data_IF_362374462716
#
_entry.id   IF_362374462716
#
_cell.length_a   1.000
_cell.length_b   1.000
_cell.length_c   1.000
_cell.angle_alpha   90.00
_cell.angle_beta   90.00
_cell.angle_gamma   90.00
#
_symmetry.space_group_name_H-M   'P 1'
#
loop_
_entity.id
_entity.type
_entity.pdbx_description
1 polymer ?
#
# COMPACT_ATOMS: atom_id res chain seq x y z
N UNK A 1 -35.21 18.62 8.98
CA UNK A 1 -34.61 17.14 8.10
C UNK A 1 -33.42 17.56 7.01
N UNK A 2 -33.72 18.30 6.40
CA UNK A 2 -32.17 18.54 5.08
C UNK A 2 -31.11 18.69 5.75
N UNK A 3 -30.94 19.79 6.77
CA UNK A 3 -29.04 19.81 7.48
C UNK A 3 -28.65 18.80 7.84
N UNK A 4 -29.54 17.64 8.32
CA UNK A 4 -28.93 16.42 9.27
C UNK A 4 -28.37 15.32 7.69
N UNK A 5 -29.62 15.59 6.97
CA UNK A 5 -28.78 14.62 5.85
C UNK A 5 -27.74 14.86 5.04
N UNK A 6 -28.08 15.97 5.21
CA UNK A 6 -27.06 17.27 4.44
C UNK A 6 -25.45 16.59 4.83
N UNK A 7 -25.32 16.73 6.36
CA UNK A 7 -24.35 16.23 7.38
C UNK A 7 -23.46 14.76 7.75
N UNK A 8 -24.87 13.87 7.33
CA UNK A 8 -24.70 12.57 7.43
C UNK A 8 -23.90 12.17 6.39
N UNK A 9 -24.13 12.68 4.89
CA UNK A 9 -23.59 12.29 3.11
C UNK A 9 -21.97 12.77 3.38
N UNK A 10 -21.48 14.09 3.95
CA UNK A 10 -20.50 14.88 4.53
C UNK A 10 -19.47 14.40 5.33
N UNK A 11 -20.15 13.36 6.18
CA UNK A 11 -19.23 12.73 7.83
C UNK A 11 -17.99 11.46 6.63
N UNK A 12 -17.22 11.11 7.42
CA UNK A 12 -16.62 10.26 6.95
C UNK A 12 -17.26 9.27 6.96
N UNK A 13 -18.05 8.58 7.36
CA UNK A 13 -19.05 7.21 7.35
C UNK A 13 -20.05 7.52 6.13
N UNK A 14 -20.50 8.66 5.85
CA UNK A 14 -21.20 8.69 4.24
C UNK A 14 -20.05 8.78 3.30
N UNK A 15 -19.41 9.30 3.65
CA UNK A 15 -18.25 9.16 2.31
C UNK A 15 -17.96 7.63 2.06
N UNK A 16 -17.58 7.21 2.82
CA UNK A 16 -16.98 5.48 3.34
C UNK A 16 -18.41 5.12 2.61
N UNK A 17 -19.49 4.95 3.15
CA UNK A 17 -20.27 4.08 2.49
C UNK A 17 -20.82 4.41 1.27
N UNK A 18 -20.20 5.47 0.62
CA UNK A 18 -20.67 5.47 -0.68
C UNK A 18 -19.63 5.09 -1.72
N UNK A 19 -18.48 5.28 -0.93
CA UNK A 19 -17.06 4.97 -1.94
C UNK A 19 -17.13 2.83 -1.89
N UNK A 20 -17.41 2.32 -0.54
CA UNK A 20 -17.55 0.88 -0.49
C UNK A 20 -18.86 0.29 -1.47
N UNK A 21 -19.71 1.32 -1.68
CA UNK A 21 -21.00 0.86 -2.86
C UNK A 21 -20.61 1.11 -4.27
N UNK A 22 -19.39 1.64 -4.37
CA UNK A 22 -18.86 2.04 -5.38
C UNK A 22 -17.18 1.02 -6.00
N UNK A 23 -18.02 -0.38 -6.70
CA UNK A 23 -16.81 -1.14 -7.05
C UNK A 23 -15.70 -0.38 -7.49
N UNK A 24 -14.43 -1.00 -6.98
CA UNK A 24 -12.92 -0.59 -7.57
C UNK A 24 -12.10 -1.33 -7.11
N UNK A 25 -12.54 -2.80 -7.38
CA UNK A 25 -11.16 -4.33 -7.76
C UNK A 25 -10.38 -3.25 -8.24
N UNK A 26 -8.76 -3.62 -8.00
CA UNK A 26 -7.79 -3.05 -9.03
C UNK A 26 -7.86 -3.42 -10.40
N UNK A 27 -7.45 -2.27 -11.15
CA UNK A 27 -7.96 -2.36 -12.72
C UNK A 27 -9.17 -1.76 -13.26
N UNK A 28 -10.30 -1.74 -12.08
CA UNK A 28 -11.35 -0.85 -12.14
C UNK A 28 -11.97 0.32 -11.22
N UNK A 29 -11.03 0.98 -11.20
CA UNK A 29 -11.19 2.32 -10.26
C UNK A 29 -11.58 3.66 -10.52
N UNK A 30 -11.69 3.74 -12.04
CA UNK A 30 -12.32 4.42 -12.60
C UNK A 30 -13.84 5.23 -11.96
N UNK A 31 -14.67 4.89 -11.59
CA UNK A 31 -16.10 5.30 -10.91
C UNK A 31 -15.63 5.57 -9.17
N UNK A 32 -14.43 4.91 -8.83
CA UNK A 32 -14.07 5.40 -7.49
C UNK A 32 -13.65 6.57 -7.50
N UNK A 33 -12.57 6.69 -8.51
CA UNK A 33 -12.24 8.07 -8.54
C UNK A 33 -12.82 9.27 -9.00
N UNK A 34 -13.86 9.20 -9.93
CA UNK A 34 -14.92 9.86 -10.08
C UNK A 34 -15.74 10.61 -8.95
N UNK A 35 -16.43 9.31 -7.90
CA UNK A 35 -16.94 9.89 -7.24
C UNK A 35 -16.02 10.58 -5.93
N UNK A 36 -14.70 10.35 -6.08
CA UNK A 36 -14.04 10.93 -5.12
C UNK A 36 -13.37 12.20 -5.20
N UNK A 37 -13.60 12.19 -6.94
CA UNK A 37 -13.25 13.44 -7.48
C UNK A 37 -14.21 14.66 -7.09
N UNK A 38 -15.49 14.32 -7.07
CA UNK A 38 -16.68 15.03 -7.08
C UNK A 38 -17.13 15.48 -5.77
N UNK A 39 -16.55 14.72 -4.74
CA UNK A 39 -16.58 15.05 -3.11
C UNK A 39 -15.30 15.85 -3.01
N UNK A 40 -14.34 16.30 -3.54
CA UNK A 40 -13.25 16.70 -3.06
C UNK A 40 -13.62 18.01 -3.86
N UNK A 41 -14.00 18.63 -5.17
CA UNK A 41 -14.47 19.29 -5.83
C UNK A 41 -16.12 20.02 -4.31
N UNK A 42 -16.58 19.55 -3.93
CA UNK A 42 -17.64 19.46 -3.13
C UNK A 42 -17.12 20.25 -1.77
N UNK A 43 -15.76 19.72 -1.74
CA UNK A 43 -15.36 20.18 -0.14
C UNK A 43 -14.20 21.32 -0.82
N UNK A 44 -14.79 22.00 -1.66
CA UNK A 44 -14.03 23.03 -2.45
C UNK A 44 -12.74 23.20 -2.57
N UNK A 45 -12.10 21.93 -3.36
CA UNK A 45 -10.95 21.74 -3.65
C UNK A 45 -10.65 21.63 -4.92
N UNK A 46 -9.03 22.20 -5.28
CA UNK A 46 -8.90 22.30 -6.66
C UNK A 46 -8.54 20.78 -7.18
N UNK A 47 -9.70 20.40 -7.98
CA UNK A 47 -9.14 18.70 -8.42
C UNK A 47 -8.93 18.35 -10.07
N UNK A 48 -7.79 17.62 -9.78
CA UNK A 48 -7.25 17.35 -11.22
C UNK A 48 -7.18 15.62 -11.16
N UNK A 49 -8.07 14.79 -12.14
CA UNK A 49 -7.90 13.62 -12.28
C UNK A 49 -6.75 13.22 -13.72
N UNK A 50 -5.65 12.46 -12.99
CA UNK A 50 -4.49 11.95 -13.87
C UNK A 50 -4.65 10.84 -14.16
N UNK A 51 -4.81 10.44 -15.30
CA UNK A 51 -4.81 8.86 -15.89
C UNK A 51 -3.58 8.57 -15.77
N UNK A 52 -3.55 7.05 -15.56
CA UNK A 52 -2.70 6.18 -15.06
C UNK A 52 -2.32 5.20 -16.02
N UNK A 53 -3.35 4.27 -16.59
CA UNK A 53 -3.72 3.48 -17.63
C UNK A 53 -4.73 3.61 -17.76
N UNK A 54 -5.58 2.79 -19.18
CA UNK A 54 -7.09 3.08 -19.51
C UNK A 54 -7.58 2.01 -18.20
N UNK A 55 -8.83 2.93 -17.73
CA UNK A 55 -9.64 2.89 -16.91
C UNK A 55 -9.38 3.26 -15.61
N UNK A 56 -8.57 3.67 -15.65
CA UNK A 56 -7.45 3.90 -13.99
C UNK A 56 -7.13 5.68 -14.13
N UNK A 57 -7.17 5.50 -13.15
CA UNK A 57 -6.87 7.56 -12.66
C UNK A 57 -6.50 7.50 -10.99
N UNK A 58 -5.66 8.31 -10.37
CA UNK A 58 -5.73 9.18 -10.07
C UNK A 58 -6.40 10.27 -9.58
N UNK A 59 -6.81 10.75 -8.15
CA UNK A 59 -7.15 12.17 -7.58
C UNK A 59 -6.58 12.99 -6.73
N UNK A 60 -6.14 13.91 -7.60
CA UNK A 60 -4.98 14.72 -6.89
C UNK A 60 -6.10 16.69 -6.86
N UNK A 61 -6.62 16.43 -5.29
CA UNK A 61 -7.49 17.84 -4.99
C UNK A 61 -6.26 18.65 -4.04
N UNK A 62 -6.45 19.81 -4.40
CA UNK A 62 -5.25 20.95 -3.31
C UNK A 62 -6.07 21.72 -2.90
N UNK A 63 -5.55 21.83 -1.43
CA UNK A 63 -6.30 23.31 -0.85
C UNK A 63 -4.80 24.03 -0.47
N UNK A 64 -4.84 24.99 -1.12
CA UNK A 64 -3.35 26.14 -1.09
C UNK A 64 -3.90 27.29 -0.44
N UNK A 65 -3.54 27.27 0.66
CA UNK A 65 -3.42 28.66 1.35
C UNK A 65 -2.36 29.39 1.30
N UNK A 66 -1.47 29.65 0.58
CA UNK A 66 -0.16 30.20 0.74
C UNK A 66 0.84 29.72 1.79
N UNK A 67 0.93 28.84 2.14
CA UNK A 67 2.08 28.77 3.71
C UNK A 67 2.47 27.25 3.76
N UNK A 68 3.38 27.17 4.25
CA UNK A 68 3.70 26.28 4.90
C UNK A 68 3.50 25.39 6.09
N UNK A 69 3.78 24.11 6.76
CA UNK A 69 4.13 23.09 5.63
C UNK A 69 2.72 22.61 5.07
N UNK A 70 3.40 22.45 3.39
CA UNK A 70 3.25 21.77 2.58
C UNK A 70 2.85 19.84 2.96
N UNK A 71 1.44 19.65 2.95
CA UNK A 71 0.96 18.04 3.51
C UNK A 71 0.41 17.68 2.41
N UNK A 72 0.98 16.57 2.05
CA UNK A 72 0.33 15.84 1.01
C UNK A 72 -0.58 14.31 2.14
N UNK A 73 -1.38 14.07 2.58
CA UNK A 73 -2.42 13.15 2.71
C UNK A 73 -2.93 11.99 1.46
N UNK A 74 -2.37 11.16 1.06
CA UNK A 74 -2.83 9.74 0.37
C UNK A 74 -3.36 8.50 0.78
N UNK A 75 -3.58 7.95 -0.12
CA UNK A 75 -4.30 6.80 0.11
C UNK A 75 -4.50 6.17 -1.45
N UNK A 76 -5.04 4.55 -1.84
CA UNK A 76 -5.34 4.10 -2.29
C UNK A 76 -7.02 4.06 -2.60
N UNK A 77 -7.56 3.73 -4.03
CA UNK A 77 -9.19 3.82 -4.41
C UNK A 77 -9.22 2.33 -4.60
N UNK A 78 -8.44 1.26 -4.88
CA UNK A 78 -8.42 0.26 -5.41
C UNK A 78 -8.63 -0.68 -4.30
N UNK A 79 -9.13 -1.56 -4.40
CA UNK A 79 -9.26 -2.87 -3.33
C UNK A 79 -9.34 -4.21 -3.85
N UNK A 80 -8.31 -5.45 -2.93
CA UNK A 80 -8.46 -6.48 -3.25
C UNK A 80 -9.94 -7.22 -3.88
N UNK A 81 -9.84 -8.22 -4.97
CA UNK A 81 -11.21 -8.55 -5.27
C UNK A 81 -11.79 -9.19 -4.06
N UNK A 82 -13.57 -9.68 -4.43
CA UNK A 82 -14.27 -9.57 -3.36
C UNK A 82 -14.22 -10.79 -2.93
N UNK A 83 -13.69 -12.00 -3.50
CA UNK A 83 -13.79 -13.38 -3.52
C UNK A 83 -14.82 -13.99 -2.90
N UNK A 84 -15.05 -15.19 -2.30
CA UNK A 84 -15.93 -15.70 -1.98
C UNK A 84 -16.31 -16.43 -0.38
N UNK A 85 -16.86 -16.55 0.51
CA UNK A 85 -17.12 -16.54 1.68
C UNK A 85 -17.97 -15.49 2.41
N UNK A 86 -18.75 -14.10 1.90
CA UNK A 86 -19.30 -13.19 2.14
C UNK A 86 -20.62 -13.64 2.96
N UNK A 87 -21.12 -13.70 3.90
CA UNK A 87 -22.18 -13.69 4.92
C UNK A 87 -23.19 -11.85 4.80
N UNK A 88 -22.18 -11.13 4.26
CA UNK A 88 -23.02 -9.65 4.00
C UNK A 88 -22.90 -9.59 2.92
N UNK A 89 -23.52 -8.36 1.93
CA UNK A 89 -23.22 -7.48 0.76
C UNK A 89 -21.79 -7.16 0.66
N UNK A 90 -20.84 -7.41 -0.09
CA UNK A 90 -19.44 -6.93 0.11
C UNK A 90 -19.91 -5.28 -0.61
N UNK A 91 -20.69 -5.33 -0.97
CA UNK A 91 -20.64 -3.56 -1.41
C UNK A 91 -21.74 -2.77 -0.83
N UNK A 92 -22.60 -3.71 0.21
CA UNK A 92 -23.60 -2.84 0.98
C UNK A 92 -23.79 -1.82 1.68
N UNK A 93 -22.47 -1.64 2.36
CA UNK A 93 -21.67 -1.11 3.34
C UNK A 93 -22.98 -0.89 4.69
N UNK A 94 -23.13 -2.14 4.80
CA UNK A 94 -24.56 -2.83 6.08
C UNK A 94 -23.29 -1.68 7.04
N UNK A 95 -24.70 -1.60 8.17
CA UNK A 95 -23.91 -1.00 9.41
C UNK A 95 -24.33 -1.95 10.40
N UNK A 96 -23.66 -2.62 11.59
CA UNK A 96 -23.98 -3.31 12.77
C UNK A 96 -22.93 -3.43 13.63
N UNK A 97 -23.52 -3.08 14.98
CA UNK A 97 -22.63 -3.49 15.92
C UNK A 97 -21.77 -2.18 15.69
N UNK A 98 -21.64 -1.45 15.29
CA UNK A 98 -20.96 -0.46 15.71
C UNK A 98 -19.80 -0.18 14.40
N UNK A 99 -19.80 -1.47 13.49
CA UNK A 99 -18.99 -1.20 12.47
C UNK A 99 -19.35 -1.06 11.26
N UNK A 100 -19.21 -0.94 9.89
CA UNK A 100 -19.52 -0.28 8.88
C UNK A 100 -18.81 -1.87 7.97
N UNK A 101 -19.83 -2.68 7.26
CA UNK A 101 -19.18 -3.77 6.40
C UNK A 101 -18.84 -3.76 4.97
N UNK A 102 -17.88 -4.13 4.29
CA UNK A 102 -17.82 -4.15 2.55
C UNK A 102 -16.44 -4.00 2.61
N UNK A 103 -16.41 -4.22 1.10
CA UNK A 103 -15.14 -4.42 0.47
C UNK A 103 -14.32 -2.92 0.54
N UNK A 104 -12.93 -2.80 0.84
CA UNK A 104 -12.63 -1.88 1.07
C UNK A 104 -12.85 -0.76 2.24
N UNK A 105 -13.50 -1.43 3.09
CA UNK A 105 -13.91 -0.79 4.37
C UNK A 105 -12.93 -0.41 5.46
N UNK A 106 -12.07 -0.97 5.01
CA UNK A 106 -10.88 -1.05 6.21
C UNK A 106 -9.34 -1.26 5.41
N UNK A 107 -9.41 -1.78 4.19
CA UNK A 107 -8.00 -1.50 3.34
C UNK A 107 -8.65 -0.81 1.65
N UNK A 108 -7.68 0.35 1.53
CA UNK A 108 -8.17 1.63 2.80
C UNK A 108 -9.14 2.83 2.39
N UNK A 109 -10.06 2.09 2.28
CA UNK A 109 -11.23 3.45 1.91
C UNK A 109 -11.97 3.97 3.18
N UNK A 110 -11.66 3.83 4.58
CA UNK A 110 -11.87 4.39 5.88
C UNK A 110 -10.75 5.78 5.93
N UNK A 111 -10.14 5.22 5.87
CA UNK A 111 -8.89 6.23 5.55
C UNK A 111 -9.01 7.31 4.89
N UNK A 112 -9.17 7.30 3.46
CA UNK A 112 -9.56 8.56 2.71
C UNK A 112 -10.56 9.32 3.17
N UNK A 113 -11.63 8.38 3.24
CA UNK A 113 -13.06 9.05 4.15
C UNK A 113 -12.86 9.71 5.42
N UNK A 114 -11.83 9.05 6.22
CA UNK A 114 -11.80 9.84 7.27
C UNK A 114 -10.70 11.31 6.90
N UNK A 115 -9.82 11.68 5.75
CA UNK A 115 -8.74 12.78 5.61
C UNK A 115 -9.89 13.84 5.01
N UNK A 116 -10.68 12.93 4.06
CA UNK A 116 -11.93 13.59 3.47
C UNK A 116 -12.74 14.72 4.63
N UNK A 117 -13.67 14.24 5.17
CA UNK A 117 -14.39 14.25 6.37
C UNK A 117 -13.43 15.37 7.30
N UNK A 118 -12.35 15.07 7.45
CA UNK A 118 -11.62 16.42 8.17
C UNK A 118 -11.74 17.65 7.17
N UNK A 119 -11.38 18.00 5.84
CA UNK A 119 -11.25 18.73 5.13
C UNK A 119 -13.02 19.54 5.36
N UNK A 120 -13.69 18.70 4.71
CA UNK A 120 -15.56 19.12 5.03
C UNK A 120 -15.58 19.57 6.65
N UNK A 121 -15.32 19.18 7.34
CA UNK A 121 -15.41 19.13 8.94
C UNK A 121 -15.02 20.87 9.12
N UNK A 122 -13.38 21.05 9.01
CA UNK A 122 -12.85 22.68 8.66
C UNK A 122 -13.03 23.49 8.07
N UNK A 123 -13.86 22.98 6.60
CA UNK A 123 -14.77 24.08 5.87
C UNK A 123 -15.70 24.15 6.75
N UNK A 124 -16.69 23.50 7.34
CA UNK A 124 -18.19 23.90 7.68
C UNK A 124 -17.57 24.83 8.74
N UNK A 125 -16.84 24.94 9.12
CA UNK A 125 -16.28 25.71 10.84
C UNK A 125 -15.67 27.03 10.22
N UNK A 126 -15.26 27.07 8.86
CA UNK A 126 -14.75 28.32 8.25
C UNK A 126 -13.04 28.51 8.53
N UNK A 127 -12.75 26.87 9.40
CA UNK A 127 -10.67 26.69 9.33
C UNK A 127 -10.41 26.58 8.15
N UNK A 128 -9.33 27.27 8.44
CA UNK A 128 -8.35 26.73 7.00
C UNK A 128 -6.68 26.29 8.14
N UNK A 129 -6.47 25.13 6.88
CA UNK A 129 -5.36 24.58 7.74
C UNK A 129 -3.97 25.50 7.64
N UNK A 130 -3.25 24.93 8.59
CA UNK A 130 -1.93 25.43 9.08
C UNK A 130 -0.83 25.86 7.75
N UNK A 131 -0.95 25.08 7.10
CA UNK A 131 -0.25 24.98 5.64
C UNK A 131 -1.41 24.58 4.23
N UNK A 132 -0.42 24.51 3.15
CA UNK A 132 -1.03 23.72 1.61
C UNK A 132 -1.20 22.48 2.18
N UNK A 133 -2.69 21.81 1.56
CA UNK A 133 -2.78 20.63 2.02
C UNK A 133 -2.89 19.73 -0.02
N UNK A 134 -2.89 19.07 -0.45
CA UNK A 134 -3.01 18.27 -0.98
C UNK A 134 -3.38 16.52 -0.88
N UNK A 135 -4.73 16.13 -1.01
CA UNK A 135 -5.45 14.59 -0.89
C UNK A 135 -5.12 13.87 -2.07
N UNK A 136 -4.38 13.04 -2.28
CA UNK A 136 -4.34 12.20 -3.53
C UNK A 136 -4.56 10.45 -3.48
N UNK A 137 -5.59 10.38 -3.70
CA UNK A 137 -6.53 8.85 -3.50
C UNK A 137 -5.24 8.15 -5.36
N UNK A 138 -5.22 7.36 -5.23
CA UNK A 138 -4.25 6.91 -5.74
C UNK A 138 -4.70 4.99 -6.62
N UNK A 139 -4.16 4.78 -7.51
CA UNK A 139 -5.00 3.56 -8.17
C UNK A 139 -3.80 2.34 -8.33
N UNK A 140 -4.34 1.01 -8.16
CA UNK A 140 -3.25 -0.05 -8.55
C UNK A 140 -2.68 -0.26 -6.65
N UNK A 141 -2.47 0.02 -6.16
CA UNK A 141 -1.87 0.01 -4.92
C UNK A 141 -1.64 -1.97 -4.33
N UNK A 142 -3.04 -2.01 -4.65
CA UNK A 142 -3.09 -4.15 -4.00
C UNK A 142 -2.41 -4.83 -5.10
N UNK A 143 -1.78 -4.82 -6.45
CA UNK A 143 -1.01 -4.75 -7.29
C UNK A 143 0.42 -4.53 -7.65
N UNK A 144 0.48 -3.38 -8.10
CA UNK A 144 2.00 -2.93 -8.83
C UNK A 144 1.86 -1.07 -8.40
N UNK A 145 1.54 -0.66 -7.36
CA UNK A 145 1.13 0.86 -7.18
C UNK A 145 1.49 1.56 -8.20
N UNK A 146 0.91 1.55 -9.42
CA UNK A 146 0.95 2.00 -10.91
C UNK A 146 0.41 3.75 -10.40
N UNK A 147 -0.63 3.87 -9.73
CA UNK A 147 -0.88 5.46 -9.25
C UNK A 147 -0.03 6.29 -8.71
N UNK A 148 0.62 5.41 -7.69
CA UNK A 148 2.05 6.16 -6.97
C UNK A 148 3.12 6.43 -7.34
N UNK A 149 3.07 5.16 -8.32
CA UNK A 149 4.52 5.71 -9.28
C UNK A 149 4.58 6.62 -10.23
N UNK A 150 3.08 6.71 -10.58
CA UNK A 150 2.69 7.89 -11.94
C UNK A 150 2.98 9.77 -11.39
N UNK A 151 1.94 8.97 -9.68
CA UNK A 151 2.10 10.30 -9.02
C UNK A 151 3.68 10.87 -8.88
N UNK A 152 4.75 10.31 -8.00
CA UNK A 152 5.51 10.59 -8.19
C UNK A 152 6.69 10.80 -8.84
N UNK A 153 6.16 10.36 -10.11
CA UNK A 153 6.93 10.24 -11.61
C UNK A 153 6.90 11.73 -11.99
N UNK A 154 4.95 12.39 -11.97
CA UNK A 154 5.10 13.59 -12.28
C UNK A 154 5.46 14.75 -11.28
N UNK A 155 6.05 13.97 -10.55
CA UNK A 155 6.99 15.23 -9.83
C UNK A 155 6.25 15.71 -8.25
N UNK A 156 5.23 15.08 -7.72
CA UNK A 156 4.85 15.77 -6.99
C UNK A 156 5.60 16.49 -5.65
N UNK A 157 5.13 17.44 -4.89
CA UNK A 157 5.63 17.95 -3.94
C UNK A 157 5.29 17.97 -2.87
N UNK A 158 5.81 17.77 -1.50
CA UNK A 158 4.86 18.36 -0.01
C UNK A 158 6.33 18.36 0.68
N UNK A 159 6.19 18.73 2.00
CA UNK A 159 7.40 19.01 3.19
C UNK A 159 6.98 17.63 3.93
N UNK A 160 5.80 16.87 3.60
CA UNK A 160 5.54 15.63 4.70
C UNK A 160 4.26 14.84 4.24
N UNK A 161 4.16 13.91 4.07
CA UNK A 161 2.94 13.36 3.40
C UNK A 161 2.44 11.88 4.73
N UNK A 162 1.22 11.86 5.07
CA UNK A 162 0.63 10.88 5.78
C UNK A 162 0.29 9.80 4.99
N UNK A 163 0.03 8.62 4.80
CA UNK A 163 -0.57 7.00 3.96
C UNK A 163 -1.38 6.80 4.69
N UNK A 164 -2.69 6.65 4.72
CA UNK A 164 -3.86 6.10 5.50
C UNK A 164 -4.37 4.84 5.52
N UNK A 165 -3.41 3.68 5.33
CA UNK A 165 -3.45 2.67 5.47
C UNK A 165 -4.36 2.13 7.11
N UNK A 166 -4.52 0.96 7.08
CA UNK A 166 -5.45 0.41 8.06
C UNK A 166 -4.19 -0.03 9.19
N UNK A 167 -3.67 1.06 10.27
CA UNK A 167 -2.99 0.49 11.05
C UNK A 167 -2.98 0.82 12.37
N UNK A 168 -4.37 0.08 12.63
CA UNK A 168 -4.94 0.06 14.03
C UNK A 168 -4.97 1.13 14.97
N UNK A 169 -5.08 2.48 14.51
CA UNK A 169 -4.40 3.85 15.19
C UNK A 169 -3.45 4.24 15.55
N UNK A 170 -2.43 3.18 14.90
CA UNK A 170 -1.12 3.32 15.48
C UNK A 170 -0.53 4.31 14.24
N UNK A 171 1.19 4.63 14.93
CA UNK A 171 1.73 5.70 13.99
C UNK A 171 2.90 4.80 13.18
N UNK A 172 3.10 4.50 12.61
CA UNK A 172 3.85 3.62 11.68
C UNK A 172 4.87 4.61 11.37
N UNK A 173 6.20 4.23 11.82
CA UNK A 173 7.55 5.19 11.14
C UNK A 173 7.95 4.68 10.19
N UNK A 174 8.09 3.01 10.12
CA UNK A 174 8.65 2.03 9.17
C UNK A 174 7.99 1.10 8.95
N UNK A 175 8.24 0.55 7.45
CA UNK A 175 7.74 -0.94 6.75
C UNK A 175 8.88 -1.46 5.92
N UNK A 176 8.15 -2.58 6.03
CA UNK A 176 9.21 -3.83 4.66
C UNK A 176 9.05 -3.30 3.68
N UNK A 177 9.84 -3.38 2.91
CA UNK A 177 9.38 -3.43 1.43
C UNK A 177 9.21 -5.13 0.87
N UNK A 178 8.84 -5.19 -0.84
CA UNK A 178 8.47 -6.51 -0.90
C UNK A 178 9.15 -6.41 -2.36
N UNK A 179 10.07 -7.95 -2.81
CA UNK A 179 9.96 -7.69 -4.42
C UNK A 179 9.76 -9.34 -4.49
N UNK A 180 8.89 -9.13 -5.78
CA UNK A 180 8.32 -10.06 -6.60
C UNK A 180 9.08 -10.61 -7.55
N UNK A 181 9.67 -11.73 -7.80
CA UNK A 181 10.78 -11.66 -9.18
C UNK A 181 9.74 -13.64 -9.50
N UNK A 182 10.75 -13.47 -10.75
CA UNK A 182 10.99 -15.17 -11.71
C UNK A 182 12.12 -15.27 -12.02
N UNK A 183 12.83 -16.51 -11.84
CA UNK A 183 13.72 -16.94 -12.35
C UNK A 183 13.00 -18.21 -13.36
N UNK A 184 13.61 -17.81 -14.86
CA UNK A 184 13.28 -18.43 -16.05
C UNK A 184 14.47 -19.31 -16.46
N UNK A 185 14.38 -20.69 -16.27
CA UNK A 185 15.69 -21.43 -16.25
C UNK A 185 15.00 -22.01 -18.24
N UNK A 186 15.99 -22.13 -18.91
CA UNK A 186 15.75 -22.24 -20.59
C UNK A 186 16.51 -23.37 -20.20
N UNK A 187 16.27 -24.68 -20.66
CA UNK A 187 16.57 -25.80 -20.88
C UNK A 187 16.97 -26.57 -22.63
N UNK A 188 17.20 -27.72 -22.76
CA UNK A 188 16.72 -27.77 -24.12
C UNK A 188 15.95 -29.89 -23.97
N UNK A 189 14.80 -30.03 -25.26
CA UNK A 189 14.08 -31.24 -24.93
C UNK A 189 14.55 -32.41 -25.30
N UNK A 190 14.60 -33.29 -25.10
CA UNK A 190 15.32 -34.46 -25.97
C UNK A 190 14.09 -35.59 -25.54
N UNK A 191 13.87 -36.98 -25.79
CA UNK A 191 13.28 -37.77 -25.31
C UNK A 191 14.46 -38.41 -24.58
N UNK A 192 13.43 -38.83 -23.10
CA UNK A 192 14.14 -39.01 -22.02
C UNK A 192 14.84 -40.40 -22.04
N UNK A 193 14.80 -41.52 -22.96
CA UNK A 193 15.38 -42.13 -23.45
C UNK A 193 17.12 -41.93 -23.64
N UNK A 194 17.06 -40.91 -24.05
CA UNK A 194 18.47 -40.19 -24.24
C UNK A 194 18.80 -38.74 -23.93
N UNK A 195 18.62 -38.64 -22.47
CA UNK A 195 18.61 -37.60 -21.87
C UNK A 195 19.83 -36.46 -22.70
N UNK A 196 21.18 -37.11 -22.07
CA UNK A 196 22.21 -36.57 -22.83
C UNK A 196 22.10 -35.52 -24.10
N UNK A 197 21.08 -35.61 -24.72
CA UNK A 197 21.06 -34.90 -25.95
C UNK A 197 19.84 -33.85 -25.53
N UNK A 198 19.69 -33.57 -24.39
CA UNK A 198 18.51 -32.62 -23.96
C UNK A 198 19.49 -31.71 -22.88
N UNK A 199 18.95 -30.54 -21.98
CA UNK A 199 19.15 -29.79 -21.06
C UNK A 199 18.24 -29.51 -20.52
N UNK A 200 18.15 -30.57 -18.81
CA UNK A 200 16.91 -30.65 -18.04
C UNK A 200 16.66 -28.86 -17.31
N UNK A 201 15.78 -28.45 -17.86
CA UNK A 201 15.68 -27.49 -17.28
C UNK A 201 15.36 -27.47 -15.54
N UNK A 202 14.15 -28.43 -15.33
CA UNK A 202 14.16 -28.91 -13.78
C UNK A 202 14.94 -29.28 -12.68
N UNK A 203 16.19 -29.92 -13.50
CA UNK A 203 17.28 -30.05 -12.73
C UNK A 203 18.32 -29.10 -12.22
N UNK A 204 18.25 -28.08 -13.06
CA UNK A 204 19.03 -27.31 -13.44
C UNK A 204 18.15 -25.75 -12.28
N UNK A 205 16.83 -25.98 -12.12
CA UNK A 205 16.57 -24.87 -11.42
C UNK A 205 16.38 -25.80 -9.90
N UNK A 206 16.45 -26.63 -9.66
CA UNK A 206 16.65 -27.62 -8.60
C UNK A 206 18.24 -26.50 -7.79
N UNK A 207 19.21 -26.75 -8.98
CA UNK A 207 20.11 -26.50 -8.19
C UNK A 207 20.04 -24.83 -8.37
N UNK A 208 19.21 -23.96 -8.89
CA UNK A 208 18.73 -22.32 -8.54
C UNK A 208 18.35 -22.11 -7.10
N UNK A 209 17.69 -23.17 -6.79
CA UNK A 209 16.61 -23.62 -5.52
C UNK A 209 17.86 -23.46 -4.66
N UNK A 210 18.47 -24.56 -4.37
CA UNK A 210 19.79 -24.40 -3.32
C UNK A 210 20.48 -23.53 -2.84
N UNK A 211 20.82 -22.88 -4.43
CA UNK A 211 21.82 -21.33 -4.42
C UNK A 211 20.79 -20.44 -3.46
N UNK A 212 19.16 -19.94 -3.84
CA UNK A 212 18.38 -19.28 -3.28
C UNK A 212 18.48 -19.72 -1.65
N UNK A 213 18.48 -21.06 -1.36
CA UNK A 213 18.06 -21.08 -0.17
C UNK A 213 19.47 -20.89 0.61
N UNK A 214 20.51 -21.01 0.10
CA UNK A 214 22.06 -19.88 0.39
C UNK A 214 21.37 -18.48 0.88
N UNK A 215 21.27 -18.01 0.28
CA UNK A 215 20.90 -16.50 0.27
C UNK A 215 19.79 -15.99 1.90
N UNK A 216 18.80 -17.19 1.53
CA UNK A 216 18.15 -16.85 3.07
C UNK A 216 18.76 -17.01 4.41
N UNK A 217 19.64 -18.33 4.07
CA UNK A 217 20.21 -18.71 5.48
C UNK A 217 21.51 -17.13 5.66
N UNK A 218 22.21 -16.52 4.72
CA UNK A 218 22.80 -15.76 5.16
C UNK A 218 22.02 -14.48 5.20
N UNK A 219 20.60 -14.09 4.68
CA UNK A 219 20.23 -13.32 5.39
C UNK A 219 19.34 -13.37 6.98
N UNK A 220 19.44 -14.62 7.06
CA UNK A 220 19.40 -14.74 8.25
C UNK A 220 20.20 -14.70 9.46
N UNK A 221 21.54 -14.25 9.53
CA UNK A 221 23.08 -13.44 9.88
C UNK A 221 22.72 -12.38 9.94
N UNK A 222 22.00 -11.84 9.49
CA UNK A 222 21.87 -10.40 9.02
C UNK A 222 20.76 -9.77 9.61
N UNK A 223 20.18 -9.79 10.95
CA UNK A 223 18.90 -9.07 11.15
C UNK A 223 18.81 -7.67 11.12
N UNK A 224 17.78 -6.97 10.76
CA UNK A 224 17.48 -5.67 10.87
C UNK A 224 16.90 -5.43 12.86
N UNK A 225 17.74 -4.66 13.39
CA UNK A 225 17.24 -3.92 14.52
C UNK A 225 16.01 -4.04 15.01
N UNK A 226 14.87 -4.17 14.14
CA UNK A 226 13.56 -3.99 14.25
C UNK A 226 12.79 -5.07 13.94
N UNK A 227 12.83 -5.24 12.64
CA UNK A 227 12.15 -6.07 11.30
C UNK A 227 13.01 -7.39 11.77
N UNK A 228 14.05 -7.86 12.56
CA UNK A 228 14.66 -8.88 12.66
C UNK A 228 15.22 -9.29 10.78
N UNK A 229 15.64 -10.81 10.19
CA UNK A 229 16.24 -11.20 9.36
C UNK A 229 15.01 -10.32 7.59
N UNK A 230 15.36 -10.05 7.23
CA UNK A 230 14.79 -10.40 5.44
C UNK A 230 14.50 -11.80 5.36
N UNK A 231 13.92 -11.93 4.52
CA UNK A 231 13.87 -13.08 4.25
C UNK A 231 13.40 -13.21 2.46
N UNK A 232 13.76 -14.62 1.96
CA UNK A 232 13.30 -14.66 0.31
C UNK A 232 12.63 -16.50 0.66
N UNK A 233 11.77 -16.27 -0.14
CA UNK A 233 10.77 -17.64 -0.08
C UNK A 233 10.56 -17.95 -1.31
N UNK A 234 10.78 -19.23 -1.46
CA UNK A 234 10.29 -19.63 -3.17
C UNK A 234 9.27 -20.17 -2.91
N UNK A 235 7.89 -19.71 -3.71
CA UNK A 235 6.94 -19.73 -3.22
C UNK A 235 5.95 -20.97 -4.30
N UNK A 236 6.60 -21.04 -5.75
CA UNK A 236 6.55 -22.04 -6.57
C UNK A 236 7.50 -22.20 -7.59
N UNK A 237 7.34 -23.61 -7.88
CA UNK A 237 8.52 -24.25 -9.05
C UNK A 237 7.52 -24.81 -9.66
N UNK A 238 7.52 -24.35 -11.35
CA UNK A 238 7.20 -25.12 -12.34
C UNK A 238 7.73 -25.64 -13.87
N UNK A 239 7.71 -26.78 -13.84
CA UNK A 239 8.23 -27.48 -15.52
C UNK A 239 8.29 -28.57 -15.55
N UNK A 240 8.59 -28.86 -17.45
CA UNK A 240 8.39 -30.16 -17.62
C UNK A 240 6.83 -30.06 -18.56
N UNK A 241 6.59 -31.15 -19.27
CA UNK A 241 5.36 -31.84 -19.97
C UNK A 241 4.94 -32.75 -19.65
N UNK A 242 5.67 -33.78 -19.64
CA UNK A 242 5.31 -35.40 -19.54
C UNK A 242 7.12 -35.81 -18.97
N UNK A 243 6.78 -37.34 -18.01
CA UNK A 243 7.74 -37.61 -17.96
C UNK A 243 8.80 -38.06 -18.71
N UNK A 244 8.27 -38.23 -20.32
CA UNK A 244 9.06 -38.97 -20.95
C UNK A 244 10.01 -38.15 -22.01
N UNK A 245 9.77 -36.62 -21.80
CA UNK A 245 10.38 -35.48 -22.24
C UNK A 245 11.44 -34.78 -21.15
N UNK A 246 12.76 -34.78 -21.51
CA UNK A 246 13.28 -33.78 -20.93
C UNK A 246 12.91 -32.71 -21.58
N UNK A 247 12.63 -31.80 -19.61
CA UNK A 247 12.28 -30.61 -19.89
C UNK A 247 13.10 -28.89 -20.09
N UNK A 248 12.64 -28.34 -20.86
CA UNK A 248 12.96 -26.97 -21.77
C UNK A 248 13.20 -26.07 -21.19
N UNK A 249 12.16 -25.82 -20.21
CA UNK A 249 11.72 -24.56 -19.70
C UNK A 249 11.19 -25.05 -17.69
N UNK A 250 11.77 -24.44 -17.07
CA UNK A 250 11.29 -24.17 -15.62
C UNK A 250 11.53 -22.80 -14.97
N UNK A 251 9.77 -22.56 -14.00
CA UNK A 251 10.25 -21.54 -13.69
C UNK A 251 9.91 -21.54 -12.18
N UNK A 252 11.11 -20.52 -11.35
CA UNK A 252 10.84 -20.47 -9.75
C UNK A 252 10.23 -18.94 -9.87
N UNK A 253 9.51 -18.87 -8.54
CA UNK A 253 8.51 -17.80 -8.51
C UNK A 253 8.87 -17.72 -7.00
N UNK A 254 9.14 -16.35 -6.78
CA UNK A 254 10.11 -16.03 -5.50
C UNK A 254 9.75 -14.86 -4.86
N UNK A 255 9.39 -14.36 -3.46
CA UNK A 255 8.58 -13.26 -2.22
C UNK A 255 10.29 -13.50 -1.91
N UNK A 256 11.08 -12.13 -1.91
CA UNK A 256 11.71 -11.20 -1.23
C UNK A 256 11.66 -10.09 -0.46
N UNK A 257 11.25 -10.65 0.83
CA UNK A 257 11.06 -9.45 1.91
C UNK A 257 12.15 -8.44 1.94
N UNK A 258 12.02 -7.24 1.93
CA UNK A 258 13.14 -6.37 2.17
C UNK A 258 12.76 -5.24 3.37
N UNK A 259 14.18 -5.47 4.09
CA UNK A 259 14.23 -4.42 5.11
C UNK A 259 15.25 -2.58 4.89
N UNK A 260 14.55 -2.06 5.75
CA UNK A 260 14.83 -0.39 5.64
C UNK A 260 16.73 -0.49 5.33
N UNK A 261 16.83 0.02 4.64
CA UNK A 261 18.77 0.28 4.09
C UNK A 261 18.64 -1.11 3.08
N UNK A 262 17.82 -1.82 2.48
CA UNK A 262 18.17 -2.81 1.49
C UNK A 262 17.41 -2.17 0.18
N UNK A 263 18.14 -2.22 -0.65
CA UNK A 263 17.52 -1.81 -2.18
C UNK A 263 17.25 -2.73 -3.44
N UNK A 264 16.16 -2.85 -4.18
CA UNK A 264 16.01 -3.60 -5.05
C UNK A 264 16.93 -4.03 -6.28
N UNK A 265 17.86 -3.34 -6.77
CA UNK A 265 19.15 -3.15 -7.05
C UNK A 265 20.05 -4.28 -6.32
N UNK A 266 20.34 -4.07 -5.19
CA UNK A 266 21.13 -4.88 -4.12
C UNK A 266 20.90 -6.37 -4.14
N UNK A 267 19.23 -6.96 -4.20
CA UNK A 267 18.87 -7.65 -3.98
C UNK A 267 18.91 -8.44 -5.18
N UNK A 268 18.91 -7.56 -6.31
CA UNK A 268 18.92 -8.78 -7.87
C UNK A 268 20.66 -8.76 -8.19
N UNK A 269 21.44 -8.08 -7.40
CA UNK A 269 22.89 -8.72 -7.33
C UNK A 269 23.17 -9.46 -6.92
N UNK A 270 22.29 -9.90 -5.48
CA UNK A 270 22.43 -11.03 -4.73
C UNK A 270 22.35 -12.44 -5.27
N UNK A 271 20.88 -12.06 -6.44
CA UNK A 271 20.35 -13.13 -6.83
C UNK A 271 21.26 -13.41 -8.13
N UNK A 272 21.33 -12.58 -8.78
CA UNK A 272 22.45 -12.75 -9.95
C UNK A 272 24.01 -13.84 -9.17
N UNK A 273 24.23 -13.17 -8.50
CA UNK A 273 25.30 -14.15 -7.75
C UNK A 273 25.03 -15.72 -7.52
N UNK A 274 24.01 -15.55 -6.77
CA UNK A 274 23.82 -17.17 -6.64
C UNK A 274 23.74 -17.69 -8.24
N UNK A 275 23.06 -17.53 -9.00
CA UNK A 275 22.92 -17.75 -10.04
C UNK A 275 24.26 -18.29 -11.04
N UNK A 276 25.06 -17.10 -10.61
CA UNK A 276 26.49 -17.69 -11.25
C UNK A 276 27.23 -18.48 -10.46
N UNK A 277 27.21 -18.91 -9.07
CA UNK A 277 27.38 -20.09 -8.63
C UNK A 277 26.80 -21.16 -9.16
N UNK A 278 25.52 -21.35 -9.47
CA UNK A 278 25.32 -22.32 -10.29
C UNK A 278 26.17 -22.53 -11.67
N UNK A 279 25.98 -21.91 -12.50
CA UNK A 279 26.64 -21.50 -13.79
C UNK A 279 28.48 -22.35 -13.53
N UNK A 280 29.04 -22.26 -12.59
CA UNK A 280 29.75 -23.48 -12.41
C UNK A 280 30.09 -24.56 -12.59
N UNK A 281 28.97 -25.27 -11.95
CA UNK A 281 28.50 -26.43 -11.92
C UNK A 281 27.53 -26.86 -13.14
N UNK A 282 26.74 -25.93 -13.63
CA UNK A 282 25.94 -26.24 -14.78
C UNK A 282 26.35 -25.26 -16.10
N UNK A 283 27.22 -25.37 -16.68
CA UNK A 283 28.50 -24.17 -17.89
C UNK A 283 26.88 -23.69 -18.66
N UNK A 284 25.87 -24.74 -19.29
CA UNK A 284 25.03 -24.46 -20.02
C UNK A 284 23.82 -23.74 -19.64
N UNK A 285 23.81 -23.18 -18.29
CA UNK A 285 22.74 -22.57 -17.44
C UNK A 285 22.66 -21.34 -18.11
N UNK A 286 21.24 -21.07 -18.74
CA UNK A 286 20.21 -19.90 -19.21
C UNK A 286 19.15 -19.70 -18.63
N UNK A 287 19.19 -18.27 -18.13
CA UNK A 287 18.31 -17.88 -16.78
C UNK A 287 18.36 -16.95 -17.26
N UNK A 288 17.00 -16.23 -17.21
CA UNK A 288 16.14 -14.66 -17.45
C UNK A 288 15.25 -14.46 -15.95
N UNK A 289 16.08 -13.51 -15.36
CA UNK A 289 15.00 -12.67 -14.12
C UNK A 289 14.33 -11.71 -14.85
N UNK A 290 13.20 -12.09 -14.26
CA UNK A 290 11.59 -11.12 -14.73
C UNK A 290 11.50 -10.86 -13.14
N UNK A 291 11.93 -9.23 -12.79
CA UNK A 291 11.13 -8.56 -11.56
C UNK A 291 9.58 -8.62 -12.07
N UNK A 292 8.79 -8.66 -11.41
CA UNK A 292 7.69 -8.29 -10.97
C UNK A 292 7.48 -6.86 -10.03
N UNK A 293 6.37 -6.46 -9.61
CA UNK A 293 6.19 -5.07 -8.72
C UNK A 293 6.96 -4.94 -7.82
N UNK A 294 7.97 -4.39 -7.32
CA UNK A 294 8.53 -3.58 -6.04
C UNK A 294 7.94 -3.07 -5.29
N UNK A 295 8.08 -2.90 -3.78
CA UNK A 295 7.10 -1.84 -2.59
C UNK A 295 8.57 -1.74 -1.81
N UNK A 296 9.13 -0.57 -1.77
CA UNK A 296 10.24 0.10 -1.37
C UNK A 296 10.13 -0.09 -0.07
N UNK A 297 10.87 -1.01 0.84
CA UNK A 297 10.99 -0.44 2.55
C UNK A 297 11.42 0.67 2.78
N UNK A 298 10.63 1.44 3.55
CA UNK A 298 11.20 2.93 4.39
C UNK A 298 11.45 3.15 6.02
N UNK A 299 12.03 3.77 6.25
CA UNK A 299 12.33 3.91 7.81
C UNK A 299 12.43 6.01 8.54
N UNK A 300 11.73 6.28 9.33
CA UNK A 300 12.16 7.47 9.23
C UNK A 300 12.34 7.68 10.86
N UNK A 301 13.57 8.54 11.36
CA UNK A 301 13.66 9.09 13.03
C UNK A 301 12.49 9.23 13.65
N UNK A 302 12.60 8.90 14.63
CA UNK A 302 11.31 9.10 15.69
C UNK A 302 11.21 10.56 15.71
N UNK A 303 12.48 11.15 15.66
CA UNK A 303 12.75 12.64 16.13
C UNK A 303 12.12 13.27 14.77
N UNK A 304 11.55 12.90 14.17
CA UNK A 304 11.49 13.60 12.42
C UNK A 304 9.99 14.42 12.85
N UNK A 305 10.09 15.63 12.59
CA UNK A 305 9.00 16.75 12.73
C UNK A 305 7.61 16.00 12.20
N UNK A 306 7.72 15.08 11.08
CA UNK A 306 6.49 14.95 10.28
C UNK A 306 5.60 13.84 12.10
N UNK A 307 6.67 12.69 12.76
CA UNK A 307 6.36 12.01 14.09
C UNK A 307 5.95 12.81 14.97
N UNK A 308 6.30 14.09 15.18
CA UNK A 308 6.11 15.27 16.41
C UNK A 308 4.88 15.71 15.77
N UNK A 309 4.52 15.87 14.39
CA UNK A 309 3.78 16.61 14.47
C UNK A 309 2.19 15.43 14.21
N UNK A 310 2.48 14.32 13.49
CA UNK A 310 1.74 13.54 14.14
C UNK A 310 1.03 13.31 15.91
N UNK A 311 2.22 12.95 16.18
CA UNK A 311 1.80 12.57 17.73
C UNK A 311 1.42 13.50 18.42
N UNK A 312 1.14 15.10 18.18
CA UNK A 312 0.55 16.17 18.72
C UNK A 312 -0.47 16.11 18.54
N UNK A 313 -1.05 16.04 16.69
CA UNK A 313 -2.37 15.92 16.46
C UNK A 313 -3.35 15.01 17.16
N UNK A 314 -2.60 13.64 17.87
CA UNK A 314 -3.16 12.38 18.25
C UNK A 314 -3.58 12.73 19.23
N UNK A 315 -2.61 13.32 20.31
CA UNK A 315 -2.54 13.47 21.58
C UNK A 315 -3.98 14.89 21.75
N UNK A 316 -3.73 15.82 20.58
CA UNK A 316 -4.99 16.83 20.51
C UNK A 316 -6.01 16.20 20.14
N UNK A 317 -6.28 15.17 19.69
CA UNK A 317 -7.80 14.43 19.15
C UNK A 317 -8.21 13.50 20.26
N UNK A 318 -7.32 13.27 21.25
CA UNK A 318 -7.21 12.18 22.49
C UNK A 318 -6.98 10.85 22.19
N UNK A 319 -6.32 11.07 21.26
CA UNK A 319 -6.06 9.30 20.79
C UNK A 319 -4.51 9.11 21.02
N UNK A 320 -4.22 8.12 22.05
CA UNK A 320 -2.77 7.63 22.45
C UNK A 320 -1.84 7.33 21.52
N UNK A 321 -0.74 8.53 21.31
CA UNK A 321 0.56 8.12 20.28
C UNK A 321 1.08 7.05 20.45
N UNK A 322 1.12 5.40 19.70
CA UNK A 322 1.52 4.12 19.88
C UNK A 322 2.51 4.01 18.50
N UNK A 323 3.77 4.38 18.39
CA UNK A 323 4.83 4.59 17.53
C UNK A 323 4.97 3.37 17.55
N UNK A 324 5.16 2.45 16.40
CA UNK A 324 5.58 1.30 15.89
C UNK A 324 6.12 1.03 14.21
N UNK A 325 6.35 0.04 13.96
CA UNK A 325 6.62 -0.50 12.67
C UNK A 325 5.31 -1.45 12.14
N UNK A 326 5.53 -1.55 10.59
CA UNK A 326 4.71 -2.59 9.78
C UNK A 326 5.30 -3.33 9.12
N UNK A 327 5.24 -4.23 9.23
CA UNK A 327 6.05 -5.52 8.33
C UNK A 327 5.21 -6.04 6.82
N UNK A 328 4.19 -5.60 6.50
CA UNK A 328 3.39 -5.27 5.20
C UNK A 328 4.67 -4.02 4.74
N UNK A 329 4.08 -4.71 3.42
CA UNK A 329 4.41 -3.58 2.44
C UNK A 329 3.13 -2.38 1.60
N UNK A 330 3.82 -1.15 1.56
CA UNK A 330 2.78 0.01 1.46
C UNK A 330 3.34 0.87 0.22
N UNK A 331 2.77 1.63 -0.54
CA UNK A 331 3.23 2.88 -0.95
C UNK A 331 4.13 4.06 -0.43
N UNK A 332 4.56 4.20 0.74
CA UNK A 332 5.35 5.17 1.57
C UNK A 332 6.61 5.09 0.81
N UNK A 333 6.97 3.91 0.70
CA UNK A 333 8.12 3.75 0.21
C UNK A 333 8.71 4.65 -0.98
N UNK A 334 7.90 4.75 -1.79
CA UNK A 334 8.00 5.53 -2.58
C UNK A 334 7.73 6.98 -2.67
N UNK A 335 7.20 7.45 -1.64
CA UNK A 335 7.21 8.69 -1.45
C UNK A 335 8.48 9.58 -0.60
N UNK A 336 8.97 8.33 0.32
CA UNK A 336 10.39 8.66 0.70
C UNK A 336 11.71 8.40 -0.01
N UNK A 337 12.07 7.61 -0.86
CA UNK A 337 12.57 7.42 -1.53
C UNK A 337 12.89 8.03 -3.12
N UNK A 338 11.68 8.29 -4.14
CA UNK A 338 11.68 9.13 -5.10
C UNK A 338 10.70 9.84 -5.21
N UNK A 339 9.96 10.35 -4.22
CA UNK A 339 9.79 12.07 -4.53
C UNK A 339 10.67 12.75 -3.04
N UNK A 340 11.41 12.36 -2.19
CA UNK A 340 12.22 12.40 -1.48
C UNK A 340 10.98 13.08 -0.23
N UNK A 341 10.35 12.99 -0.20
CA UNK A 341 9.11 13.57 0.91
C UNK A 341 9.09 12.24 1.96
N UNK A 342 9.21 12.91 3.47
CA UNK A 342 8.70 12.09 4.33
C UNK A 342 7.87 11.56 4.83
N UNK A 343 7.23 10.64 4.70
CA UNK A 343 6.00 9.75 5.43
C UNK A 343 5.80 8.81 6.71
N UNK A 344 4.69 8.97 6.74
CA UNK A 344 4.01 7.91 8.29
C UNK A 344 2.91 7.54 7.56
N UNK A 345 2.92 6.00 8.08
CA UNK A 345 1.17 5.75 8.15
C UNK A 345 0.49 6.01 9.44
N UNK A 346 -0.58 5.68 9.26
CA UNK A 346 -1.86 5.97 10.30
C UNK A 346 -2.96 6.13 9.53
N UNK A 347 -3.97 5.15 9.59
CA UNK A 347 -5.17 4.87 9.81
C UNK A 347 -6.27 4.19 10.13
N UNK A 348 -7.72 4.53 10.36
CA UNK A 348 -8.83 3.55 10.98
C UNK A 348 -8.12 1.66 10.97
N UNK A 349 -8.71 1.09 11.26
CA UNK A 349 -8.92 -0.35 10.85
C UNK A 349 -7.83 -1.20 11.11
N UNK A 350 -7.89 -2.09 11.02
CA UNK A 350 -6.53 -3.21 11.57
C UNK A 350 -6.88 -4.41 10.40
N UNK A 351 -5.18 -4.14 9.95
CA UNK A 351 -4.89 -4.94 8.51
C UNK A 351 -5.14 -6.51 8.60
N UNK A 352 -4.81 -6.61 10.34
CA UNK A 352 -4.60 -8.23 10.50
C UNK A 352 -6.00 -9.16 10.75
N UNK A 353 -6.85 -8.21 11.43
CA UNK A 353 -8.41 -8.59 11.83
C UNK A 353 -9.27 -8.58 10.71
N UNK A 354 -9.33 -7.70 9.91
CA UNK A 354 -10.37 -6.81 9.00
C UNK A 354 -9.68 -7.48 7.16
N UNK A 355 -9.00 -6.75 6.79
CA UNK A 355 -8.42 -6.60 5.44
C UNK A 355 -8.23 -7.79 4.81
N UNK A 356 -8.82 -7.86 3.35
CA UNK A 356 -8.91 -9.08 2.59
C UNK A 356 -9.43 -10.53 2.66
N UNK A 357 -10.29 -10.29 3.66
CA UNK A 357 -11.27 -11.38 4.35
C UNK A 357 -12.70 -11.06 3.62
N UNK A 358 -13.72 -11.82 3.52
CA UNK A 358 -14.93 -11.87 3.80
C UNK A 358 -15.34 -11.11 5.03
N UNK A 359 -16.30 -10.69 4.82
CA UNK A 359 -17.17 -9.79 5.59
C UNK A 359 -16.18 -8.80 6.46
N UNK A 360 -15.23 -7.94 5.78
CA UNK A 360 -14.37 -7.09 6.02
C UNK A 360 -15.07 -5.89 6.40
N UNK A 361 -14.48 -5.17 8.00
CA UNK A 361 -15.54 -4.24 8.24
C UNK A 361 -14.54 -3.12 9.03
N UNK A 362 -14.68 -1.84 9.35
CA UNK A 362 -14.01 -1.02 10.28
C UNK A 362 -14.92 -0.53 11.06
N UNK A 363 -14.26 -0.33 12.56
CA UNK A 363 -15.27 0.58 13.41
C UNK A 363 -15.32 1.92 13.29
N UNK A 364 -16.71 2.34 13.24
CA UNK A 364 -16.98 3.71 13.23
C UNK A 364 -16.60 4.69 14.18
N UNK A 365 -15.84 4.22 15.81
CA UNK A 365 -15.47 4.93 16.08
C UNK A 365 -13.95 5.28 16.02
N UNK A 366 -13.08 4.35 15.71
CA UNK A 366 -12.01 4.61 14.98
C UNK A 366 -12.20 5.14 13.92
N UNK A 367 -12.86 5.13 13.07
CA UNK A 367 -12.99 5.90 11.43
C UNK A 367 -13.35 7.47 12.49
N UNK A 368 -14.19 8.20 13.34
CA UNK A 368 -14.33 9.64 13.59
C UNK A 368 -13.21 10.07 14.29
N UNK A 369 -12.29 8.69 15.23
CA UNK A 369 -11.11 9.49 15.86
C UNK A 369 -9.99 9.78 14.91
N UNK A 370 -9.90 8.98 13.93
CA UNK A 370 -8.74 8.94 12.78
C UNK A 370 -9.27 10.52 11.95
N UNK A 371 -10.41 10.75 11.42
CA UNK A 371 -10.81 12.02 11.21
C UNK A 371 -10.60 13.03 11.95
N UNK A 372 -10.61 12.97 13.58
CA UNK A 372 -10.16 14.03 14.56
C UNK A 372 -9.04 14.54 14.79
N UNK A 373 -7.98 13.17 14.13
CA UNK A 373 -6.61 13.42 14.23
C UNK A 373 -6.40 14.03 13.09
N UNK A 374 -6.85 13.62 12.26
CA UNK A 374 -6.91 14.95 10.43
C UNK A 374 -7.03 16.18 10.87
N UNK A 375 -8.18 16.05 11.43
CA UNK A 375 -8.27 17.76 11.95
C UNK A 375 -7.24 18.72 12.55
N UNK A 376 -6.93 17.78 13.29
CA UNK A 376 -5.90 18.13 14.37
C UNK A 376 -4.45 19.05 13.84
N UNK A 377 -3.81 17.97 12.88
CA UNK A 377 -3.10 17.91 12.19
C UNK A 377 -3.02 19.09 11.02
N UNK A 378 -4.48 18.86 9.91
CA UNK A 378 -4.96 19.75 9.59
C UNK A 378 -4.40 21.56 10.18
N UNK A 379 -4.52 21.53 11.42
CA UNK A 379 -4.41 22.48 11.92
C UNK A 379 -3.37 23.05 13.05
N UNK A 380 -2.17 22.01 12.36
CA UNK A 380 -1.16 22.46 12.98
C UNK A 380 -0.70 21.59 14.99
N UNK A 381 -1.50 20.65 14.41
CA UNK A 381 -1.34 20.06 16.11
C UNK A 381 -2.48 20.45 17.44
N UNK A 382 -2.99 21.43 17.30
CA UNK A 382 -4.55 22.37 17.66
C UNK A 382 -4.98 21.65 17.79
N UNK A 383 -5.96 21.72 18.70
CA UNK A 383 -7.44 20.96 19.04
C UNK A 383 -8.67 21.60 18.21
N UNK A 384 -9.05 21.19 17.23
CA UNK A 384 -10.29 21.24 16.36
C UNK A 384 -11.06 21.73 17.51
N UNK A 385 -12.05 23.29 17.35
CA UNK A 385 -13.01 23.70 17.63
C UNK A 385 -13.85 22.50 18.20
N UNK A 386 -14.30 22.02 19.46
CA UNK A 386 -15.59 21.17 19.37
C UNK A 386 -16.85 22.41 19.06
N UNK A 387 -17.82 22.04 18.34
CA UNK A 387 -18.94 22.76 18.15
C UNK A 387 -20.02 22.10 19.21
N UNK A 388 -20.84 23.07 20.07
CA UNK A 388 -21.59 22.29 21.18
C UNK A 388 -22.31 21.31 20.57
N UNK A 389 -22.85 20.63 21.18
CA UNK A 389 -24.11 19.45 20.88
C UNK A 389 -25.15 20.47 20.56
N UNK A 390 -25.94 20.87 19.51
CA UNK A 390 -27.46 21.54 20.25
C UNK A 390 -27.91 20.15 19.56
#
# INVERSE_FOLDING_TARGET
>A
MWHAQWRMKRSARGILANLVRTPSETGGEQAAAHAFAGWCEEAGMEVAMEDVEPDRCNVVARWNVGRRPHLLLTGHLDTAPVGEGWTRDPLGAEVSGGRLYGRGACDMKGGLAAMLGAIFELRRRGEEPAGDVTLAAVAGEEEDSAGTRALVGRGIRADMAVLSEPTAMQLVISNRGLLNFRVVVKGASAHASAPALGRNAITAAAAVVVELQAVNDELARRPHAVFGPASLTVGTIHGGTRPYVVPDRCVIEIDRRINPGETTAQVLEEIESAIARVRLGVPWLEVVVESGPDYLAFEIPEEHDLVRAMTSAMGAAGVPARITTWRAASDAGFFVHTAGIPCVLFGPGDIEQAAHRPDEWIDLDELQKAQRVFECLLLGGRPSRQVPRR
#
